data_IF_668115543236
#
_entry.id   IF_668115543236
#
_cell.length_a   1.000
_cell.length_b   1.000
_cell.length_c   1.000
_cell.angle_alpha   90.00
_cell.angle_beta   90.00
_cell.angle_gamma   90.00
#
_symmetry.space_group_name_H-M   'P 1'
#
loop_
_entity.id
_entity.type
_entity.pdbx_description
1 polymer ?
#
# COMPACT_ATOMS: atom_id res chain seq x y z
N UNK A 1 25.05 23.66 -1.39
CA UNK A 1 23.40 23.35 -0.50
C UNK A 1 23.00 24.11 1.00
N UNK A 2 21.79 24.87 1.17
CA UNK A 2 21.57 25.12 2.26
C UNK A 2 20.93 24.44 3.05
N UNK A 3 21.01 23.72 3.91
CA UNK A 3 20.65 22.78 5.33
C UNK A 3 20.23 23.51 6.39
N UNK A 4 18.98 23.17 6.90
CA UNK A 4 18.57 24.05 7.67
C UNK A 4 17.23 23.25 8.56
N UNK A 5 17.28 22.76 9.95
CA UNK A 5 16.02 22.41 11.04
C UNK A 5 15.62 23.54 11.26
N UNK A 6 13.97 23.35 11.27
CA UNK A 6 13.31 24.24 11.84
C UNK A 6 12.29 24.35 13.02
N UNK A 7 12.04 23.88 14.36
CA UNK A 7 10.80 24.29 14.88
C UNK A 7 11.37 22.87 15.64
N UNK A 8 10.14 21.86 16.01
CA UNK A 8 9.92 20.82 17.09
C UNK A 8 10.02 19.65 15.91
N UNK A 9 10.55 18.30 16.26
CA UNK A 9 10.34 17.23 16.23
C UNK A 9 9.38 16.60 16.80
N UNK A 10 8.89 17.03 18.26
CA UNK A 10 7.97 16.30 18.78
C UNK A 10 7.37 17.92 19.66
N UNK A 11 6.04 18.13 19.49
CA UNK A 11 5.45 18.98 20.34
C UNK A 11 5.38 18.68 21.92
N UNK A 12 4.88 17.49 22.04
CA UNK A 12 4.83 16.95 23.37
C UNK A 12 5.49 16.95 24.31
N UNK A 13 7.03 16.67 23.94
CA UNK A 13 8.21 16.32 24.31
C UNK A 13 9.48 17.66 23.75
N UNK A 14 8.64 18.48 23.38
CA UNK A 14 9.61 20.17 22.90
C UNK A 14 10.98 19.42 22.01
N UNK A 15 10.82 17.83 21.72
CA UNK A 15 12.66 17.66 21.01
C UNK A 15 12.56 19.03 19.69
N UNK A 16 13.87 19.53 20.24
CA UNK A 16 13.75 20.71 18.77
C UNK A 16 14.57 19.41 17.30
N UNK A 17 14.19 20.09 15.86
CA UNK A 17 14.22 19.69 14.67
C UNK A 17 15.93 19.49 14.49
N UNK A 18 16.72 18.50 13.90
CA UNK A 18 17.90 18.99 13.80
C UNK A 18 18.00 18.22 12.26
N UNK A 19 18.57 18.77 11.10
CA UNK A 19 18.90 18.23 9.64
C UNK A 19 19.62 16.50 9.88
N UNK A 20 19.89 15.69 10.62
CA UNK A 20 19.75 14.19 11.11
C UNK A 20 18.24 13.34 11.00
N UNK A 21 17.28 14.00 11.50
CA UNK A 21 16.27 13.65 11.80
C UNK A 21 15.58 12.90 10.69
N UNK A 22 15.13 11.58 10.82
CA UNK A 22 14.87 10.92 9.87
C UNK A 22 12.64 10.74 10.33
N UNK A 23 12.27 10.70 8.95
CA UNK A 23 10.95 10.95 9.28
C UNK A 23 10.17 9.38 8.29
N UNK A 24 8.73 9.15 8.82
CA UNK A 24 8.30 8.29 7.68
C UNK A 24 7.83 8.87 6.53
N UNK A 25 7.95 9.13 5.74
CA UNK A 25 7.75 9.12 4.33
C UNK A 25 6.07 9.05 3.49
N UNK A 26 5.50 8.03 4.42
CA UNK A 26 4.26 7.32 4.21
C UNK A 26 3.73 7.23 2.92
N UNK A 27 2.67 7.57 2.10
CA UNK A 27 2.54 7.42 0.86
C UNK A 27 3.55 7.26 -0.18
N UNK A 28 4.68 8.53 0.25
CA UNK A 28 5.68 8.68 -1.01
C UNK A 28 6.76 7.14 -1.10
N UNK A 29 6.17 6.47 -0.21
CA UNK A 29 6.77 5.02 -0.62
C UNK A 29 6.35 4.32 -1.83
N UNK A 30 5.04 4.56 -2.73
CA UNK A 30 4.41 4.20 -3.14
C UNK A 30 5.31 4.72 -4.67
N UNK A 31 5.65 5.51 -4.27
CA UNK A 31 6.66 5.83 -5.96
C UNK A 31 7.88 4.96 -6.16
N UNK A 32 8.30 4.65 -4.96
CA UNK A 32 9.57 3.09 -4.94
C UNK A 32 9.17 1.91 -5.54
N UNK A 33 8.00 1.67 -4.97
CA UNK A 33 7.11 0.54 -5.05
C UNK A 33 7.07 0.37 -6.91
N UNK A 34 6.33 1.95 -7.32
CA UNK A 34 5.89 1.22 -8.21
C UNK A 34 7.07 1.99 -9.57
N UNK A 35 8.14 2.30 -9.01
CA UNK A 35 9.67 2.31 -10.04
C UNK A 35 9.82 0.65 -9.35
N UNK A 36 9.85 0.23 -8.35
CA UNK A 36 10.70 -1.13 -8.58
C UNK A 36 9.96 -2.04 -9.22
N UNK A 37 8.46 -2.13 -9.31
CA UNK A 37 7.18 -2.45 -10.16
C UNK A 37 7.83 -2.52 -11.59
N UNK A 38 8.47 -1.35 -12.14
CA UNK A 38 8.45 -1.14 -13.24
C UNK A 38 9.69 -1.18 -14.06
N UNK A 39 10.77 -1.44 -13.27
CA UNK A 39 12.08 -1.72 -13.38
C UNK A 39 12.15 -3.22 -13.86
N UNK A 40 11.19 -3.89 -12.91
CA UNK A 40 11.14 -5.47 -13.42
C UNK A 40 10.09 -5.70 -14.93
N UNK A 41 9.19 -4.97 -14.81
CA UNK A 41 8.29 -4.40 -16.45
C UNK A 41 9.92 -4.90 -17.38
N UNK A 42 10.36 -3.53 -17.32
CA UNK A 42 11.80 -3.65 -18.17
C UNK A 42 12.62 -4.43 -18.11
N UNK A 43 12.28 -5.33 -17.20
CA UNK A 43 13.55 -6.58 -17.03
C UNK A 43 13.03 -7.93 -17.74
N UNK A 44 11.65 -8.22 -18.18
CA UNK A 44 10.66 -8.88 -18.18
C UNK A 44 10.31 -9.49 -17.65
N UNK A 45 10.49 -9.05 -16.03
CA UNK A 45 10.06 -11.06 -14.86
C UNK A 45 8.78 -10.80 -14.40
N UNK A 46 8.08 -9.23 -14.40
CA UNK A 46 6.70 -9.07 -14.76
C UNK A 46 6.11 -8.01 -15.80
N UNK A 47 4.58 -8.44 -15.95
CA UNK A 47 3.89 -7.92 -16.79
C UNK A 47 2.95 -6.95 -16.17
N UNK A 48 2.88 -6.02 -16.54
CA UNK A 48 1.36 -5.28 -16.12
C UNK A 48 0.20 -5.10 -16.48
N UNK A 49 -0.07 -5.99 -17.63
CA UNK A 49 -1.37 -7.17 -17.68
C UNK A 49 -1.58 -8.37 -17.64
N UNK A 50 -1.13 -8.55 -16.94
CA UNK A 50 -1.19 -10.82 -16.42
C UNK A 50 -1.93 -10.14 -14.78
N UNK A 51 -2.55 -11.05 -14.82
CA UNK A 51 -3.29 -11.21 -13.49
C UNK A 51 -2.47 -11.30 -12.39
N UNK A 52 -2.74 -10.56 -11.02
CA UNK A 52 -1.83 -10.28 -10.02
C UNK A 52 -1.78 -11.75 -9.38
N UNK A 53 -2.28 -12.83 -9.89
CA UNK A 53 -2.20 -14.07 -9.01
C UNK A 53 -1.19 -15.28 -9.99
N UNK A 54 -0.63 -14.28 -10.84
CA UNK A 54 0.30 -15.63 -10.86
C UNK A 54 1.58 -14.73 -10.00
N UNK A 55 1.95 -13.87 -9.20
CA UNK A 55 2.72 -13.60 -8.31
C UNK A 55 2.11 -13.89 -6.82
N UNK A 56 0.73 -13.72 -6.58
CA UNK A 56 0.44 -13.79 -5.06
C UNK A 56 -0.64 -14.68 -4.82
N UNK A 57 -0.69 -15.14 -4.00
CA UNK A 57 -1.52 -16.60 -3.97
C UNK A 57 -2.55 -15.34 -2.98
N UNK A 58 -3.82 -15.65 -3.77
CA UNK A 58 -4.93 -15.52 -3.06
C UNK A 58 -6.40 -15.83 -3.67
N UNK A 59 -6.00 -17.28 -3.64
CA UNK A 59 -6.40 -18.49 -3.38
C UNK A 59 -7.65 -18.38 -2.08
N UNK A 60 -8.99 -18.38 -2.32
CA UNK A 60 -10.00 -18.72 -0.97
C UNK A 60 -9.89 -17.05 -0.96
N UNK A 61 -9.96 -16.07 -1.44
CA UNK A 61 -10.28 -14.75 -1.08
C UNK A 61 -10.88 -14.23 -1.70
N UNK A 62 -11.36 -13.15 -1.76
CA UNK A 62 -12.56 -12.05 -2.33
C UNK A 62 -11.83 -11.52 -3.23
N UNK A 63 -11.13 -11.30 -3.87
CA UNK A 63 -9.73 -10.72 -4.64
C UNK A 63 -10.30 -11.41 -6.70
N UNK A 64 -10.15 -10.26 -7.21
CA UNK A 64 -10.87 -10.93 -8.37
C UNK A 64 -9.82 -11.43 -9.14
N UNK A 65 -9.73 -12.56 -9.70
CA UNK A 65 -8.41 -12.62 -10.54
C UNK A 65 -8.56 -11.99 -11.79
N UNK A 66 -8.94 -11.08 -12.25
CA UNK A 66 -8.91 -10.06 -13.11
C UNK A 66 -7.76 -8.62 -13.01
N UNK A 67 -7.59 -9.04 -11.65
CA UNK A 67 -6.75 -7.68 -11.09
C UNK A 67 -5.59 -7.46 -11.93
N UNK A 68 -4.64 -6.74 -12.54
CA UNK A 68 -3.72 -6.88 -13.04
C UNK A 68 -2.58 -5.70 -12.01
N UNK A 69 -1.05 -5.62 -12.08
CA UNK A 69 -0.31 -4.34 -11.49
C UNK A 69 -0.46 -3.29 -12.08
N UNK A 70 -0.90 -3.35 -13.33
CA UNK A 70 -1.72 -2.10 -13.93
C UNK A 70 -2.75 -1.57 -13.00
N UNK A 71 -4.07 -2.46 -12.65
CA UNK A 71 -4.69 -1.91 -12.02
C UNK A 71 -4.55 -1.61 -10.66
N UNK A 72 -3.57 -2.06 -10.05
CA UNK A 72 -3.03 -1.91 -8.56
C UNK A 72 -2.58 -0.27 -8.63
N UNK A 73 -1.43 -0.30 -9.49
CA UNK A 73 -0.76 1.12 -9.92
C UNK A 73 -1.43 2.20 -10.06
N UNK A 74 -2.53 2.22 -10.67
CA UNK A 74 -3.20 3.06 -11.34
C UNK A 74 -4.68 3.44 -10.34
N UNK A 75 -4.37 2.17 -9.19
CA UNK A 75 -5.70 2.65 -8.31
C UNK A 75 -7.26 2.26 -8.53
N UNK A 76 -7.16 1.24 -9.76
CA UNK A 76 -8.14 0.79 -10.49
C UNK A 76 -8.50 -0.59 -9.99
N UNK A 77 -7.99 -1.05 -9.10
CA UNK A 77 -8.57 -2.24 -9.49
C UNK A 77 -9.58 -3.15 -8.24
N UNK A 78 -10.45 -1.63 -7.73
CA UNK A 78 -11.68 -2.13 -7.00
C UNK A 78 -11.60 -2.56 -5.99
N UNK A 79 -10.51 -3.12 -5.43
CA UNK A 79 -9.87 -3.17 -4.18
C UNK A 79 -10.35 -2.38 -2.89
N UNK A 80 -11.33 -3.25 -2.26
CA UNK A 80 -11.55 -2.16 -0.69
C UNK A 80 -10.23 -2.00 0.13
N UNK A 81 -9.74 -1.08 0.69
CA UNK A 81 -9.20 -0.49 1.27
C UNK A 81 -8.44 -1.23 2.61
N UNK A 82 -7.87 -0.78 3.31
CA UNK A 82 -7.86 -1.43 4.99
C UNK A 82 -8.19 -1.00 5.65
N UNK A 83 -8.42 0.59 5.45
CA UNK A 83 -8.76 1.55 6.04
C UNK A 83 -9.40 2.71 5.17
N UNK A 84 -11.06 2.56 4.86
CA UNK A 84 -11.63 4.12 4.05
C UNK A 84 -11.74 4.69 4.99
N UNK A 85 -10.84 5.99 5.02
CA UNK A 85 -11.21 7.21 5.93
C UNK A 85 -12.34 7.88 5.29
N UNK A 86 -12.67 8.05 3.76
CA UNK A 86 -13.88 8.69 3.66
C UNK A 86 -14.98 7.98 3.83
N UNK A 87 -15.17 6.95 4.25
CA UNK A 87 -16.09 6.05 4.81
C UNK A 87 -16.51 6.37 6.20
N UNK A 88 -15.33 6.82 6.78
CA UNK A 88 -15.37 7.12 8.29
C UNK A 88 -14.62 5.92 8.81
N UNK A 89 -14.07 4.99 8.27
CA UNK A 89 -13.46 3.90 9.10
C UNK A 89 -12.02 4.32 9.42
N UNK A 90 -11.13 4.32 10.91
CA UNK A 90 -10.13 4.71 11.65
C UNK A 90 -9.06 3.65 11.55
N UNK A 91 -7.68 4.03 10.69
CA UNK A 91 -6.34 3.01 11.21
C UNK A 91 -6.05 2.78 11.96
N UNK A 92 -6.29 3.21 13.13
CA UNK A 92 -6.30 2.61 14.75
C UNK A 92 -6.98 1.46 15.12
N UNK A 93 -8.15 1.50 14.58
CA UNK A 93 -9.34 0.18 14.20
C UNK A 93 -8.63 -1.39 13.93
N UNK A 94 -7.73 -0.80 12.88
CA UNK A 94 -6.78 -1.89 12.13
C UNK A 94 -6.31 -2.88 12.91
N UNK A 95 -5.71 -2.27 14.33
CA UNK A 95 -4.75 -2.72 15.17
C UNK A 95 -5.42 -2.94 16.32
N UNK A 96 -6.71 -2.95 16.79
CA UNK A 96 -7.68 -3.59 17.91
C UNK A 96 -7.25 -4.79 17.96
N UNK A 97 -7.27 -5.91 17.01
CA UNK A 97 -7.37 -7.05 17.55
C UNK A 97 -5.83 -7.79 16.95
N UNK A 98 -5.17 -6.81 15.96
CA UNK A 98 -4.16 -7.38 15.49
C UNK A 98 -3.37 -5.85 15.93
N UNK A 99 -2.37 -6.09 16.94
CA UNK A 99 -1.53 -5.40 17.29
C UNK A 99 -0.06 -4.95 16.27
N UNK A 100 0.28 -3.87 15.52
CA UNK A 100 1.42 -3.46 14.57
C UNK A 100 2.44 -4.01 15.23
N UNK A 101 3.04 -4.38 15.98
CA UNK A 101 4.58 -5.03 15.84
C UNK A 101 4.32 -6.63 16.25
N UNK A 102 2.84 -7.13 15.55
CA UNK A 102 2.46 -8.60 14.92
C UNK A 102 2.93 -8.11 13.31
N UNK A 103 2.73 -7.28 12.77
CA UNK A 103 3.16 -7.10 11.57
C UNK A 103 4.50 -6.68 11.33
N UNK A 104 5.48 -8.02 10.74
CA UNK A 104 6.68 -8.21 10.33
C UNK A 104 7.19 -8.19 8.77
N UNK A 105 6.03 -8.65 7.91
CA UNK A 105 6.38 -9.06 6.84
C UNK A 105 4.91 -8.20 5.88
N UNK A 106 5.33 -8.24 4.50
CA UNK A 106 4.37 -8.02 4.03
C UNK A 106 3.31 -8.45 3.84
N UNK A 107 3.00 -9.67 3.82
CA UNK A 107 2.23 -10.89 3.66
C UNK A 107 0.74 -10.46 4.71
N UNK A 108 1.73 -10.16 6.07
CA UNK A 108 1.02 -9.97 7.19
C UNK A 108 -0.05 -9.14 6.87
N UNK A 109 -0.19 -8.18 5.95
CA UNK A 109 -1.19 -7.21 5.69
C UNK A 109 -2.35 -8.11 4.78
N UNK A 110 -1.86 -8.86 4.61
CA UNK A 110 -3.18 -9.43 3.55
C UNK A 110 -4.75 -9.65 3.98
N UNK A 111 -4.28 -10.69 5.06
CA UNK A 111 -6.10 -10.38 5.52
C UNK A 111 -6.81 -8.94 6.18
N UNK A 112 -6.32 -8.06 5.89
CA UNK A 112 -7.15 -6.82 6.16
C UNK A 112 -7.10 -6.00 4.58
N UNK A 113 -6.71 -6.81 3.69
CA UNK A 113 -6.98 -6.24 2.43
C UNK A 113 -8.11 -7.31 1.88
N UNK A 114 -8.02 -8.37 2.58
CA UNK A 114 -8.61 -9.32 1.72
C UNK A 114 -10.20 -9.83 2.19
N UNK A 115 -10.43 -9.12 3.39
CA UNK A 115 -11.80 -9.71 4.21
C UNK A 115 -12.87 -8.70 3.71
N UNK A 116 -12.96 -7.59 2.67
CA UNK A 116 -14.01 -6.63 2.40
C UNK A 116 -14.45 -7.09 1.07
N UNK A 117 -15.80 -7.19 0.63
CA UNK A 117 -16.14 -7.06 -0.90
C UNK A 117 -15.37 -6.00 -1.29
N UNK A 118 -15.47 -6.10 -3.09
CA UNK A 118 -14.62 -5.28 -4.04
C UNK A 118 -15.99 -3.71 -3.90
N UNK A 119 -15.70 -2.70 -4.15
CA UNK A 119 -16.03 -1.57 -4.45
C UNK A 119 -16.63 -1.37 -5.68
N UNK A 120 -16.13 -1.54 -6.71
CA UNK A 120 -16.27 -1.56 -8.42
C UNK A 120 -15.45 -2.98 -9.01
N UNK A 121 -16.06 -3.29 -10.32
CA UNK A 121 -15.03 -4.67 -10.96
C UNK A 121 -13.96 -3.90 -11.33
N UNK A 122 -12.52 -4.32 -11.80
CA UNK A 122 -11.39 -3.78 -12.33
C UNK A 122 -11.65 -3.09 -13.62
N UNK A 123 -11.05 -1.93 -13.33
CA UNK A 123 -10.89 -1.24 -14.64
C UNK A 123 -12.45 0.16 -14.23
N UNK A 124 -13.18 -0.23 -13.81
CA UNK A 124 -14.46 0.26 -13.98
C UNK A 124 -14.52 1.91 -13.34
N UNK A 125 -13.68 2.21 -12.56
CA UNK A 125 -13.22 2.95 -11.32
C UNK A 125 -12.13 3.76 -10.87
N UNK A 126 -11.96 4.59 -10.39
CA UNK A 126 -10.71 4.48 -9.32
C UNK A 126 -10.56 5.16 -7.74
N UNK A 127 -10.03 4.63 -7.54
CA UNK A 127 -10.16 4.99 -6.18
C UNK A 127 -8.71 5.02 -5.26
N UNK A 128 -8.05 5.38 -4.34
CA UNK A 128 -6.71 5.42 -3.99
C UNK A 128 -6.95 4.19 -3.15
N UNK A 129 -6.07 3.45 -2.98
CA UNK A 129 -5.73 2.44 -2.71
C UNK A 129 -4.67 1.54 -1.90
N UNK A 130 -4.27 1.60 -0.52
CA UNK A 130 -3.15 1.09 0.10
C UNK A 130 -2.93 -0.26 -0.58
N UNK A 131 -4.06 -1.45 -0.13
CA UNK A 131 -4.00 -2.64 -0.21
C UNK A 131 -3.28 -3.26 -2.07
N UNK A 132 -3.91 -2.19 -2.89
CA UNK A 132 -3.14 -2.40 -4.16
C UNK A 132 -1.55 -2.22 -4.23
N UNK A 133 -0.99 -1.22 -3.45
CA UNK A 133 0.22 -0.71 -3.18
C UNK A 133 1.12 -2.57 -2.50
N UNK A 134 0.51 -2.79 -1.29
CA UNK A 134 0.39 -3.59 -0.70
C UNK A 134 0.82 -5.42 -1.53
N UNK A 135 -0.30 -5.52 -2.52
CA UNK A 135 -0.33 -6.38 -3.43
C UNK A 135 0.96 -6.05 -4.66
N UNK A 136 1.17 -5.02 -5.46
CA UNK A 136 2.31 -4.73 -6.00
C UNK A 136 3.67 -5.04 -5.51
N UNK A 137 3.61 -4.82 -4.07
CA UNK A 137 5.13 -4.81 -3.35
C UNK A 137 5.32 -6.24 -3.15
N UNK A 138 3.97 -7.68 -3.07
CA UNK A 138 4.42 -8.85 -3.16
C UNK A 138 4.69 -9.22 -4.58
N UNK A 139 4.41 -9.14 -5.24
CA UNK A 139 4.58 -9.35 -6.92
C UNK A 139 5.51 -8.72 -6.83
N UNK A 140 6.97 -7.84 -6.94
CA UNK A 140 8.04 -7.50 -7.35
C UNK A 140 8.97 -7.99 -6.42
#
# INVERSE_FOLDING_TARGET
MNEGAYGVASRRWEVPMHVGMRFDIASVTKLFTSVAVLQQVDAGTLDLDVSITEWVDLAGTGISTEITLRHLLTHTSGIADDADEEAGESYEALFVDRPNYAVMRTEDFLPQCTGKPALFAPGAGCRYNNCGYQFAGLAS
#
